data_IF_995849391976
#
_entry.id   IF_995849391976
#
_cell.length_a   1.000
_cell.length_b   1.000
_cell.length_c   1.000
_cell.angle_alpha   90.00
_cell.angle_beta   90.00
_cell.angle_gamma   90.00
#
_symmetry.space_group_name_H-M   'P 1'
#
loop_
_entity.id
_entity.type
_entity.pdbx_description
1 polymer ?
#
# COMPACT_ATOMS: atom_id res chain seq x y z
N UNK A 1 -19.78 -15.93 11.90
CA UNK A 1 -19.35 -14.56 12.60
C UNK A 1 -18.56 -13.66 11.96
N UNK A 2 -18.59 -12.19 12.17
CA UNK A 2 -18.01 -11.41 11.75
C UNK A 2 -17.49 -10.38 12.76
N UNK A 3 -15.91 -10.56 11.86
CA UNK A 3 -14.75 -9.76 12.25
C UNK A 3 -14.14 -8.83 11.76
N UNK A 4 -13.67 -7.57 12.40
CA UNK A 4 -13.71 -6.51 11.81
C UNK A 4 -12.03 -6.57 12.16
N UNK A 5 -11.05 -6.29 11.21
CA UNK A 5 -9.58 -6.41 11.40
C UNK A 5 -9.20 -5.11 10.72
N UNK A 6 -8.56 -3.67 11.74
CA UNK A 6 -8.64 -2.50 11.06
C UNK A 6 -6.79 -2.45 9.97
N UNK A 7 -6.96 -2.17 9.22
CA UNK A 7 -5.70 -1.79 8.08
C UNK A 7 -5.06 -0.66 8.83
N UNK A 8 -4.02 -1.28 9.55
CA UNK A 8 -2.62 -0.66 10.12
C UNK A 8 -1.54 -0.75 9.40
N UNK A 9 -0.83 0.67 9.35
CA UNK A 9 0.49 -0.11 8.25
C UNK A 9 0.51 -0.32 7.04
N UNK A 10 -0.78 -0.49 6.20
CA UNK A 10 -0.53 -0.98 4.94
C UNK A 10 0.94 -0.62 3.85
N UNK A 11 0.91 0.89 3.63
CA UNK A 11 1.57 1.64 3.49
C UNK A 11 2.91 0.73 3.53
N UNK A 12 3.26 0.56 4.22
CA UNK A 12 4.46 -0.04 5.06
C UNK A 12 4.73 -1.24 4.14
N UNK A 13 3.40 -2.21 3.53
CA UNK A 13 3.48 -3.43 3.66
C UNK A 13 3.95 -4.06 5.15
N UNK A 14 3.70 -3.31 6.61
CA UNK A 14 4.27 -4.25 7.69
C UNK A 14 3.17 -4.56 8.34
N UNK A 15 1.90 -4.87 8.12
CA UNK A 15 0.82 -5.15 8.88
C UNK A 15 0.30 -6.78 8.47
N UNK A 16 0.32 -7.15 7.16
CA UNK A 16 -0.96 -8.38 6.83
C UNK A 16 -0.05 -9.37 7.19
N UNK A 17 1.50 -9.50 6.69
CA UNK A 17 1.87 -10.65 6.67
C UNK A 17 2.48 -10.78 7.91
N UNK A 18 2.50 -10.21 9.09
CA UNK A 18 2.70 -10.28 10.27
C UNK A 18 1.69 -11.05 10.73
N UNK A 19 0.39 -10.36 10.40
CA UNK A 19 -1.15 -11.02 11.16
C UNK A 19 -0.97 -12.40 10.59
N UNK A 20 -0.51 -12.84 9.43
CA UNK A 20 -0.73 -14.28 8.73
C UNK A 20 0.44 -15.15 9.32
N UNK A 21 1.69 -14.60 9.45
CA UNK A 21 2.86 -15.28 10.37
C UNK A 21 2.02 -15.59 11.73
N UNK A 22 1.62 -14.99 12.65
CA UNK A 22 0.51 -14.86 13.72
C UNK A 22 -0.09 -15.69 14.10
N UNK A 23 -0.81 -16.15 12.68
CA UNK A 23 -1.84 -17.22 12.79
C UNK A 23 -3.25 -16.32 12.59
N UNK A 24 -3.36 -15.12 12.77
CA UNK A 24 -4.94 -14.22 13.23
C UNK A 24 -5.66 -14.31 12.03
N UNK A 25 -5.34 -15.32 10.87
CA UNK A 25 -6.52 -15.60 10.24
C UNK A 25 -6.91 -17.22 10.24
N UNK A 26 -6.08 -17.87 10.80
CA UNK A 26 -6.46 -19.66 10.54
C UNK A 26 -7.98 -20.07 10.90
N UNK A 27 -8.40 -19.35 11.46
CA UNK A 27 -10.55 -18.91 11.39
C UNK A 27 -11.15 -18.48 10.65
N UNK A 28 -10.76 -17.56 10.07
CA UNK A 28 -11.40 -17.06 9.47
C UNK A 28 -11.85 -17.90 7.68
N UNK A 29 -13.12 -18.14 7.56
CA UNK A 29 -13.40 -18.67 6.09
C UNK A 29 -13.13 -17.81 5.02
N UNK A 30 -13.73 -16.25 4.97
CA UNK A 30 -13.30 -15.30 4.00
C UNK A 30 -13.26 -14.18 4.27
N UNK A 31 -12.33 -13.59 3.64
CA UNK A 31 -11.64 -12.01 4.22
C UNK A 31 -12.58 -10.85 2.58
N UNK A 32 -13.06 -9.82 3.26
CA UNK A 32 -13.88 -8.58 2.38
C UNK A 32 -12.81 -7.88 2.60
N UNK A 33 -12.13 -7.00 1.83
CA UNK A 33 -10.95 -5.57 2.29
C UNK A 33 -11.63 -4.87 0.83
N UNK A 34 -10.74 -3.96 1.80
CA UNK A 34 -11.38 -2.33 0.31
C UNK A 34 -10.16 -1.56 -0.06
N UNK A 35 -10.45 -0.85 -1.03
CA UNK A 35 -9.14 0.18 -1.88
C UNK A 35 -10.06 1.14 -2.19
N UNK A 36 -9.66 2.46 -1.41
CA UNK A 36 -10.40 3.59 -2.44
C UNK A 36 -10.36 3.59 -3.41
N UNK A 37 -10.77 4.40 -4.67
CA UNK A 37 -10.81 4.45 -6.11
C UNK A 37 -12.02 5.33 -6.38
N UNK A 38 -11.60 6.15 -7.52
CA UNK A 38 -12.30 7.36 -8.13
C UNK A 38 -13.43 6.43 -8.97
N UNK A 39 -13.22 4.82 -9.34
CA UNK A 39 -14.00 3.76 -9.80
C UNK A 39 -14.90 3.00 -8.74
N UNK A 40 -15.88 2.64 -9.23
CA UNK A 40 -17.06 1.07 -8.21
C UNK A 40 -17.23 0.07 -8.98
N UNK A 41 -15.60 -0.88 -8.31
CA UNK A 41 -15.72 -2.32 -9.08
C UNK A 41 -15.09 -2.89 -8.57
N UNK A 42 -14.61 -4.45 -8.75
CA UNK A 42 -13.93 -5.51 -7.99
C UNK A 42 -13.33 -5.94 -9.26
N UNK A 43 -12.07 -7.02 -8.92
CA UNK A 43 -11.61 -8.03 -9.61
C UNK A 43 -11.28 -9.45 -8.90
N UNK A 44 -10.61 -10.12 -9.92
CA UNK A 44 -10.25 -11.32 -9.42
C UNK A 44 -8.77 -11.59 -9.71
N UNK A 45 -7.93 -12.75 -9.80
CA UNK A 45 -6.70 -13.58 -9.83
C UNK A 45 -5.94 -12.50 -9.54
N UNK A 46 -4.75 -12.76 -10.22
CA UNK A 46 -3.26 -11.88 -10.02
C UNK A 46 -3.84 -10.22 -10.34
N UNK A 47 -3.69 -9.95 -9.14
CA UNK A 47 -3.41 -8.22 -9.11
C UNK A 47 -2.48 -7.42 -8.38
N UNK A 48 -1.50 -6.66 -8.88
CA UNK A 48 -0.83 -6.30 -8.55
C UNK A 48 0.96 -6.84 -8.25
N UNK A 49 1.57 -6.21 -8.00
CA UNK A 49 3.50 -6.64 -7.90
C UNK A 49 3.27 -7.08 -6.22
N UNK A 50 4.11 -7.89 -6.00
CA UNK A 50 4.46 -8.20 -4.82
C UNK A 50 5.84 -7.09 -4.70
N UNK A 51 6.05 -6.99 -3.65
CA UNK A 51 6.98 -6.34 -2.57
C UNK A 51 8.06 -7.28 -1.90
N UNK A 52 9.09 -6.48 -1.53
CA UNK A 52 9.76 -6.78 -0.30
C UNK A 52 10.12 -5.08 0.33
N UNK A 53 10.46 -5.29 1.78
CA UNK A 53 10.44 -4.11 2.22
C UNK A 53 11.47 -4.27 3.28
N UNK A 54 12.93 -3.89 2.48
CA UNK A 54 14.47 -3.70 3.77
C UNK A 54 14.93 -3.17 4.20
N UNK A 55 15.42 -2.28 4.60
CA UNK A 55 16.33 -1.73 5.52
C UNK A 55 17.36 -2.09 5.51
N UNK A 56 19.21 -1.65 5.06
CA UNK A 56 20.42 -1.79 4.86
C UNK A 56 20.58 -0.93 5.86
N UNK A 57 21.75 -1.49 7.50
CA UNK A 57 22.66 -0.25 8.13
C UNK A 57 23.43 -0.72 8.00
N UNK A 58 24.29 0.27 7.78
CA UNK A 58 25.86 0.02 7.34
C UNK A 58 26.53 0.66 8.80
N UNK A 59 27.74 0.10 8.81
CA UNK A 59 27.99 0.31 10.15
C UNK A 59 29.59 0.58 9.88
N UNK A 60 30.41 1.67 10.43
CA UNK A 60 31.36 1.75 10.13
C UNK A 60 32.44 2.52 11.41
N UNK A 61 33.30 3.50 11.12
CA UNK A 61 34.07 4.11 12.13
C UNK A 61 34.24 5.45 11.77
N UNK A 62 33.81 6.16 13.14
CA UNK A 62 33.94 8.01 13.21
C UNK A 62 35.33 8.67 12.96
N UNK A 63 35.43 9.68 12.47
CA UNK A 63 37.11 10.23 12.02
C UNK A 63 36.37 11.76 12.11
N UNK A 64 37.47 12.76 12.03
CA UNK A 64 37.56 14.08 12.12
C UNK A 64 37.91 14.20 9.99
N UNK A 65 36.51 14.30 9.53
CA UNK A 65 36.89 14.05 7.79
C UNK A 65 37.66 15.05 7.12
N UNK A 66 38.59 15.70 7.91
CA UNK A 66 39.32 16.65 7.57
C UNK A 66 40.73 16.63 8.24
N UNK A 67 40.94 16.01 9.78
CA UNK A 67 42.04 16.36 10.56
C UNK A 67 42.45 14.84 10.39
N UNK A 68 41.72 13.91 10.72
CA UNK A 68 41.94 12.41 9.72
C UNK A 68 41.68 10.99 9.80
N UNK A 69 41.31 11.81 8.31
CA UNK A 69 40.10 11.16 7.16
C UNK A 69 40.70 9.71 7.11
N UNK A 70 41.46 9.25 6.94
CA UNK A 70 42.20 8.29 6.64
C UNK A 70 41.76 6.84 7.93
N UNK A 71 41.92 7.55 9.25
CA UNK A 71 41.38 6.64 10.20
C UNK A 71 40.31 6.55 9.89
N UNK A 72 38.76 7.14 9.53
CA UNK A 72 37.91 6.60 9.75
C UNK A 72 36.93 5.70 8.33
N UNK A 73 35.94 4.89 8.43
CA UNK A 73 35.15 3.95 7.48
C UNK A 73 33.74 4.69 7.35
N UNK A 74 33.70 5.31 6.25
CA UNK A 74 32.64 5.95 6.16
C UNK A 74 31.26 5.24 5.98
N UNK A 75 30.32 4.39 6.43
CA UNK A 75 29.10 4.46 6.27
C UNK A 75 28.27 4.74 5.01
N UNK A 76 28.28 6.16 5.05
CA UNK A 76 27.39 7.17 4.30
C UNK A 76 28.01 6.56 2.80
N UNK A 77 29.38 6.27 2.54
CA UNK A 77 29.57 6.08 1.17
C UNK A 77 29.69 4.71 0.88
N UNK A 78 29.27 4.03 2.15
CA UNK A 78 28.70 2.41 1.40
C UNK A 78 27.17 2.55 1.28
N UNK A 79 26.22 3.18 1.48
CA UNK A 79 25.04 3.29 1.09
C UNK A 79 25.30 4.24 0.01
N UNK A 80 25.78 5.09 -0.62
CA UNK A 80 25.95 6.05 -1.52
C UNK A 80 26.82 4.72 -3.14
N UNK A 81 27.70 3.90 -2.56
CA UNK A 81 27.85 3.09 -3.12
C UNK A 81 27.15 1.98 -3.65
N UNK A 82 25.82 1.32 -2.68
CA UNK A 82 24.74 0.86 -3.08
C UNK A 82 23.90 1.16 -3.78
N UNK A 83 23.44 2.46 -3.62
CA UNK A 83 22.49 3.64 -4.52
C UNK A 83 23.14 3.61 -5.82
N UNK A 84 24.50 3.53 -6.36
CA UNK A 84 25.20 3.61 -7.47
C UNK A 84 25.30 2.39 -7.98
N UNK A 85 25.75 1.16 -7.08
CA UNK A 85 25.58 -0.09 -7.65
C UNK A 85 24.25 -0.28 -8.21
N UNK A 86 23.19 0.02 -7.31
CA UNK A 86 21.82 -0.83 -8.13
C UNK A 86 21.36 0.12 -9.24
N UNK A 87 21.61 1.57 -9.16
CA UNK A 87 21.53 2.04 -10.54
C UNK A 87 22.32 1.68 -11.38
N UNK A 88 23.18 1.15 -11.99
CA UNK A 88 23.85 0.14 -12.71
C UNK A 88 23.40 -0.74 -12.90
N UNK A 89 23.23 -1.81 -11.76
CA UNK A 89 22.25 -3.11 -11.63
C UNK A 89 20.99 -3.18 -12.57
N UNK A 90 20.17 -2.08 -12.45
CA UNK A 90 18.78 -1.75 -13.55
C UNK A 90 18.95 -1.87 -14.54
N UNK A 91 19.98 -1.96 -15.68
CA UNK A 91 20.15 -2.29 -16.82
C UNK A 91 20.27 -3.50 -17.21
N UNK A 92 20.53 -4.26 -15.79
CA UNK A 92 20.15 -5.95 -16.24
C UNK A 92 19.00 -6.66 -15.51
N UNK A 93 18.13 -5.98 -15.26
CA UNK A 93 17.03 -6.31 -14.59
C UNK A 93 16.04 -6.64 -15.91
N UNK A 94 15.05 -7.06 -15.50
CA UNK A 94 13.73 -7.41 -16.21
C UNK A 94 12.54 -6.07 -16.37
N UNK A 95 12.33 -5.95 -17.16
CA UNK A 95 11.47 -4.72 -17.39
C UNK A 95 9.83 -4.43 -16.10
N UNK A 96 9.75 -5.92 -15.74
CA UNK A 96 8.66 -5.75 -14.76
C UNK A 96 8.97 -5.41 -13.33
N UNK A 97 10.65 -5.27 -13.06
CA UNK A 97 10.81 -4.99 -11.72
C UNK A 97 10.66 -3.59 -11.46
N UNK A 98 10.40 -3.13 -10.28
CA UNK A 98 10.21 -1.91 -9.75
C UNK A 98 11.07 -1.66 -8.05
N UNK A 99 11.88 -1.10 -8.40
CA UNK A 99 12.52 -0.54 -7.35
C UNK A 99 12.60 0.87 -6.84
N UNK A 100 13.30 1.10 -5.69
CA UNK A 100 12.65 2.64 -5.47
C UNK A 100 13.69 2.26 -3.65
N UNK A 101 14.47 3.56 -3.23
CA UNK A 101 14.87 3.68 -2.21
C UNK A 101 14.84 5.22 -1.65
N UNK A 102 15.36 5.40 -0.08
CA UNK A 102 15.20 6.95 0.65
C UNK A 102 16.36 6.38 1.19
N UNK A 103 17.41 7.24 1.41
CA UNK A 103 18.30 7.30 2.41
C UNK A 103 17.94 8.10 4.03
N UNK A 104 17.48 6.88 4.74
CA UNK A 104 16.82 7.13 6.12
C UNK A 104 17.58 7.49 7.40
N UNK A 105 18.82 7.38 7.13
CA UNK A 105 19.54 8.21 8.01
C UNK A 105 20.97 8.30 7.12
N UNK A 106 21.14 9.42 7.09
CA UNK A 106 22.77 10.32 6.53
C UNK A 106 24.39 10.11 7.00
N UNK A 107 23.92 9.75 7.94
CA UNK A 107 24.87 11.06 9.42
C UNK A 107 24.53 12.12 10.13
N UNK A 108 25.43 12.80 10.96
CA UNK A 108 24.66 14.12 12.25
C UNK A 108 25.25 15.21 11.03
N UNK A 109 26.62 15.21 11.17
CA UNK A 109 27.28 16.30 10.98
C UNK A 109 28.29 16.24 9.15
N UNK A 110 28.50 17.38 8.82
CA UNK A 110 29.46 17.17 7.44
C UNK A 110 31.26 17.21 8.03
N UNK A 111 31.70 17.44 9.06
CA UNK A 111 32.42 17.21 9.54
C UNK A 111 33.13 16.43 10.33
N UNK A 112 32.53 15.15 10.71
CA UNK A 112 32.38 13.85 11.09
C UNK A 112 32.11 12.40 9.73
N UNK A 113 33.50 11.41 9.26
CA UNK A 113 32.91 10.57 8.68
C UNK A 113 31.73 10.09 9.49
N UNK A 114 30.69 9.73 8.87
CA UNK A 114 29.74 8.90 9.33
C UNK A 114 29.48 7.34 9.63
N UNK A 115 29.97 6.93 11.09
CA UNK A 115 30.15 5.89 11.73
C UNK A 115 28.60 4.98 11.37
N UNK A 116 27.72 5.47 10.80
CA UNK A 116 26.34 4.82 11.09
C UNK A 116 25.47 5.16 9.26
N UNK A 117 24.94 4.51 8.66
CA UNK A 117 23.96 5.49 7.66
C UNK A 117 23.02 3.93 7.39
N UNK A 118 21.58 4.57 7.08
CA UNK A 118 20.75 3.66 6.59
C UNK A 118 20.20 3.80 5.63
N UNK A 119 19.87 2.68 4.66
CA UNK A 119 19.09 2.85 3.54
C UNK A 119 17.55 1.88 3.61
N UNK A 120 16.53 2.40 3.34
CA UNK A 120 15.52 1.66 2.82
C UNK A 120 14.99 2.04 1.50
N UNK A 121 15.36 0.22 0.94
CA UNK A 121 14.96 0.04 0.15
C UNK A 121 13.53 -1.53 -0.74
N UNK A 122 12.73 -0.66 -1.63
CA UNK A 122 11.41 -1.54 -1.49
C UNK A 122 11.61 -2.01 -3.16
N UNK A 123 11.80 -3.56 -3.22
CA UNK A 123 12.19 -4.97 -4.62
C UNK A 123 10.96 -5.04 -4.69
N UNK A 124 10.52 -4.69 -6.19
CA UNK A 124 9.15 -5.06 -6.57
C UNK A 124 8.98 -6.36 -7.42
N UNK A 125 8.46 -7.16 -7.54
CA UNK A 125 8.63 -8.24 -8.63
C UNK A 125 7.11 -8.94 -8.64
N UNK A 126 6.72 -10.04 -9.95
CA UNK A 126 5.06 -10.36 -9.97
C UNK A 126 5.41 -12.08 -9.20
N UNK A 127 5.86 -12.34 -8.81
CA UNK A 127 5.81 -13.80 -8.15
C UNK A 127 7.05 -13.64 -7.08
N UNK A 128 6.92 -14.74 -5.99
CA UNK A 128 7.90 -14.95 -5.41
C UNK A 128 9.27 -15.48 -5.33
N UNK A 129 9.93 -16.49 -6.28
CA UNK A 129 10.83 -16.85 -6.61
C UNK A 129 11.81 -14.78 -7.07
N UNK A 130 10.86 -14.72 -8.01
CA UNK A 130 11.58 -13.28 -8.86
C UNK A 130 11.78 -11.97 -7.76
N UNK A 131 10.97 -11.83 -6.39
CA UNK A 131 10.63 -11.23 -5.60
C UNK A 131 12.34 -11.30 -4.33
N UNK A 132 12.28 -12.81 -4.31
CA UNK A 132 13.32 -13.11 -3.59
C UNK A 132 15.13 -13.06 -4.26
N UNK A 133 14.98 -13.35 -5.30
CA UNK A 133 16.08 -13.31 -6.44
C UNK A 133 16.64 -11.99 -6.28
N UNK A 134 15.72 -10.80 -5.94
CA UNK A 134 15.57 -9.38 -6.65
C UNK A 134 16.31 -8.67 -5.37
N UNK A 135 15.50 -9.68 -4.19
CA UNK A 135 16.44 -9.21 -3.15
C UNK A 135 17.79 -9.29 -2.59
N UNK A 136 17.77 -10.72 -2.73
CA UNK A 136 19.26 -11.50 -2.71
C UNK A 136 20.10 -10.36 -3.47
N UNK A 137 19.83 -10.05 -4.73
CA UNK A 137 20.89 -9.16 -5.29
C UNK A 137 20.97 -8.16 -5.04
N UNK A 138 20.20 -7.47 -4.13
CA UNK A 138 20.22 -5.58 -3.09
C UNK A 138 20.78 -6.44 -2.14
N UNK A 139 20.74 -7.10 -1.72
CA UNK A 139 21.66 -7.47 -0.97
C UNK A 139 23.27 -7.88 -0.98
N UNK A 140 23.62 -8.50 -2.36
CA UNK A 140 24.73 -8.65 -2.93
C UNK A 140 25.70 -7.66 -2.64
N UNK A 141 24.70 -6.34 -3.41
CA UNK A 141 25.58 -5.17 -3.69
C UNK A 141 25.71 -4.14 -2.60
N UNK A 142 25.05 -4.37 -1.51
CA UNK A 142 25.28 -4.16 -0.17
C UNK A 142 26.27 -4.76 0.19
N UNK A 143 26.83 -5.80 0.31
CA UNK A 143 27.66 -6.58 0.43
C UNK A 143 28.67 -6.23 0.08
N UNK A 144 28.72 -5.90 -1.47
CA UNK A 144 29.75 -5.15 -2.52
C UNK A 144 30.11 -3.58 -1.65
N UNK A 145 29.26 -2.83 -1.68
CA UNK A 145 29.31 -1.74 -0.93
C UNK A 145 30.28 -1.53 0.48
N UNK A 146 29.72 -2.33 1.50
CA UNK A 146 30.65 -2.70 2.35
C UNK A 146 32.39 -3.46 2.29
N UNK A 147 32.13 -3.64 1.22
CA UNK A 147 33.61 -4.45 1.14
C UNK A 147 34.59 -3.51 0.49
N UNK A 148 33.93 -2.40 -0.22
CA UNK A 148 34.52 -1.47 -1.19
C UNK A 148 34.99 0.00 -0.07
N UNK A 149 34.36 -0.26 1.00
CA UNK A 149 34.51 0.97 2.29
C UNK A 149 35.02 0.21 3.76
N UNK A 150 35.47 -0.67 3.10
CA UNK A 150 35.63 -1.15 5.11
C UNK A 150 34.88 -1.33 5.74
N UNK A 151 33.28 -1.54 5.58
CA UNK A 151 32.39 -1.07 6.79
C UNK A 151 31.76 -2.80 7.22
N UNK A 152 30.75 -2.91 7.62
CA UNK A 152 29.92 -3.88 7.96
C UNK A 152 28.51 -3.55 7.57
N UNK A 153 27.69 -4.48 7.23
CA UNK A 153 26.20 -3.85 7.06
C UNK A 153 25.37 -5.18 7.98
N UNK A 154 23.87 -4.72 8.30
CA UNK A 154 22.85 -5.82 8.82
C UNK A 154 22.17 -5.13 7.70
N UNK A 155 20.91 -6.18 7.50
CA UNK A 155 19.59 -5.98 6.75
C UNK A 155 18.30 -6.67 7.75
N UNK A 156 17.68 -5.91 7.32
CA UNK A 156 16.26 -6.18 8.33
C UNK A 156 14.78 -5.78 7.09
N UNK A 157 14.04 -7.20 6.79
CA UNK A 157 13.11 -7.03 6.40
C UNK A 157 12.00 -6.24 6.92
N UNK A 158 11.17 -5.05 7.06
CA UNK A 158 10.63 -4.21 7.63
C UNK A 158 8.95 -4.83 7.41
N UNK A 159 8.79 -5.14 5.92
CA UNK A 159 7.87 -5.75 5.19
C UNK A 159 7.75 -6.51 4.08
N UNK A 160 6.64 -7.31 3.79
CA UNK A 160 6.78 -8.09 2.42
C UNK A 160 4.97 -8.51 2.05
N UNK A 161 5.28 -8.24 0.96
CA UNK A 161 3.84 -8.52 0.05
C UNK A 161 3.84 -9.49 -1.10
N UNK A 162 3.50 -10.59 -1.60
CA UNK A 162 3.14 -11.78 -1.80
C UNK A 162 2.24 -10.48 -3.18
N UNK A 163 2.19 -10.74 -4.46
CA UNK A 163 1.10 -10.09 -5.58
C UNK A 163 -0.02 -10.81 -5.04
N UNK A 164 -1.43 -10.10 -5.36
CA UNK A 164 -2.31 -10.42 -5.37
C UNK A 164 -2.98 -11.25 -5.39
N UNK A 165 -3.74 -12.26 -5.00
CA UNK A 165 -4.32 -13.86 -5.43
C UNK A 165 -5.70 -13.97 -5.25
N UNK A 166 -6.83 -12.95 -5.97
CA UNK A 166 -7.86 -12.60 -5.28
C UNK A 166 -8.96 -14.02 -6.01
N UNK A 167 -10.07 -14.28 -5.42
CA UNK A 167 -11.21 -15.21 -5.23
C UNK A 167 -12.23 -14.39 -6.20
N UNK A 168 -12.11 -15.53 -7.62
CA UNK A 168 -13.06 -15.69 -8.08
C UNK A 168 -14.90 -15.02 -7.43
N UNK A 169 -15.56 -16.61 -7.41
CA UNK A 169 -16.46 -16.62 -6.73
C UNK A 169 -17.27 -15.33 -6.00
N UNK A 170 -15.87 -14.59 -5.23
CA UNK A 170 -16.54 -14.09 -3.94
C UNK A 170 -16.50 -12.49 -5.20
N UNK A 171 -15.69 -12.12 -6.15
CA UNK A 171 -15.75 -11.39 -6.49
C UNK A 171 -16.87 -11.38 -7.87
N UNK A 172 -17.02 -12.64 -8.36
CA UNK A 172 -18.33 -12.20 -9.22
C UNK A 172 -19.74 -11.81 -8.42
N UNK A 173 -19.99 -12.19 -6.70
CA UNK A 173 -21.01 -11.90 -6.12
C UNK A 173 -20.70 -10.39 -5.52
N UNK A 174 -19.68 -9.97 -5.46
CA UNK A 174 -19.29 -8.32 -5.19
C UNK A 174 -19.99 -8.01 -6.60
N UNK A 175 -19.33 -8.13 -7.39
CA UNK A 175 -19.37 -7.21 -8.80
C UNK A 175 -21.10 -7.31 -9.02
N UNK A 176 -21.86 -8.43 -8.61
CA UNK A 176 -23.29 -8.36 -8.71
C UNK A 176 -24.14 -7.12 -7.30
N UNK A 177 -23.40 -7.16 -6.19
CA UNK A 177 -23.84 -6.28 -5.56
C UNK A 177 -22.97 -5.15 -5.25
N UNK A 178 -21.94 -4.76 -6.32
CA UNK A 178 -21.67 -3.91 -6.84
C UNK A 178 -23.08 -2.82 -7.25
N UNK A 179 -23.46 -3.65 -8.29
CA UNK A 179 -24.09 -3.14 -9.71
C UNK A 179 -25.63 -2.75 -9.22
N UNK A 180 -25.71 -3.65 -7.82
CA UNK A 180 -27.20 -3.16 -7.43
C UNK A 180 -27.25 -2.61 -6.18
N UNK A 181 -25.90 -1.78 -5.61
CA UNK A 181 -25.88 -0.56 -5.01
C UNK A 181 -25.95 0.94 -5.62
N UNK A 182 -25.00 0.46 -6.88
CA UNK A 182 -25.08 1.65 -8.34
C UNK A 182 -24.12 2.55 -7.53
N UNK A 183 -24.04 3.72 -8.45
CA UNK A 183 -23.42 4.58 -8.16
C UNK A 183 -23.96 5.75 -7.00
N UNK A 184 -23.26 6.48 -6.20
CA UNK A 184 -23.78 7.44 -5.74
C UNK A 184 -24.57 8.25 -6.38
N UNK A 185 -25.93 9.06 -6.13
CA UNK A 185 -25.98 10.53 -6.77
C UNK A 185 -25.04 11.40 -6.47
N UNK A 186 -24.31 11.56 -7.45
CA UNK A 186 -23.76 13.20 -7.12
C UNK A 186 -24.75 14.05 -7.70
N UNK A 187 -24.04 15.70 -6.91
CA UNK A 187 -24.70 16.76 -6.67
C UNK A 187 -23.55 17.51 -7.47
N UNK A 188 -24.17 18.69 -7.87
CA UNK A 188 -23.95 19.76 -9.22
C UNK A 188 -22.81 20.54 -8.68
N UNK A 189 -22.44 20.58 -6.87
CA UNK A 189 -21.27 20.68 -6.23
C UNK A 189 -20.02 19.55 -6.34
N UNK A 190 -20.89 18.35 -6.33
CA UNK A 190 -19.52 17.21 -6.50
C UNK A 190 -19.30 17.38 -7.83
N UNK A 191 -19.70 17.55 -8.50
CA UNK A 191 -19.11 17.96 -10.19
C UNK A 191 -18.35 19.15 -10.82
N UNK A 192 -18.58 19.80 -9.65
CA UNK A 192 -18.08 21.56 -9.88
C UNK A 192 -16.67 21.17 -8.69
N UNK A 193 -16.39 20.43 -8.16
CA UNK A 193 -15.25 20.23 -7.86
C UNK A 193 -14.66 19.32 -8.11
N UNK A 194 -14.85 18.34 -8.64
CA UNK A 194 -14.10 17.74 -9.23
C UNK A 194 -13.30 17.64 -10.44
N UNK A 195 -14.54 18.46 -11.49
CA UNK A 195 -14.22 19.06 -12.50
C UNK A 195 -12.93 19.86 -12.68
N UNK A 196 -13.19 21.36 -11.36
CA UNK A 196 -12.05 22.38 -10.62
C UNK A 196 -10.59 21.40 -10.08
N UNK A 197 -10.69 20.54 -9.59
CA UNK A 197 -9.77 19.80 -9.23
C UNK A 197 -8.92 18.89 -10.08
N UNK A 198 -9.70 18.57 -11.41
CA UNK A 198 -9.21 17.75 -12.67
C UNK A 198 -8.53 19.29 -13.35
N UNK A 199 -8.70 20.15 -13.61
CA UNK A 199 -8.35 21.87 -14.13
C UNK A 199 -7.03 21.63 -13.08
N UNK A 200 -7.33 21.88 -11.99
CA UNK A 200 -5.77 22.18 -11.00
C UNK A 200 -4.72 21.33 -11.59
N UNK A 201 -5.32 20.28 -11.63
CA UNK A 201 -3.98 19.35 -12.08
C UNK A 201 -3.84 18.84 -13.16
N UNK A 202 -4.24 19.43 -14.31
CA UNK A 202 -4.26 19.82 -15.96
C UNK A 202 -5.00 18.28 -15.97
N UNK A 203 -5.59 17.80 -15.66
CA UNK A 203 -5.93 16.13 -16.14
C UNK A 203 -7.44 16.71 -16.99
N UNK A 204 -7.93 15.29 -17.74
CA UNK A 204 -8.84 15.83 -18.05
C UNK A 204 -10.11 16.06 -17.48
N UNK A 205 -11.38 17.10 -17.99
CA UNK A 205 -12.00 17.44 -16.92
C UNK A 205 -13.76 16.82 -17.32
N UNK A 206 -13.34 15.13 -16.57
CA UNK A 206 -14.86 14.19 -17.01
C UNK A 206 -15.40 14.18 -15.74
N UNK A 207 -15.19 14.85 -14.88
CA UNK A 207 -16.01 14.65 -13.68
C UNK A 207 -15.52 13.74 -12.57
N UNK A 208 -17.02 13.70 -11.78
CA UNK A 208 -17.46 12.10 -11.18
C UNK A 208 -17.94 10.57 -12.31
N UNK A 209 -17.53 9.73 -11.80
CA UNK A 209 -18.48 8.79 -12.91
C UNK A 209 -19.64 8.56 -12.40
N UNK A 210 -20.60 8.11 -13.24
CA UNK A 210 -21.90 8.09 -12.97
C UNK A 210 -22.63 6.41 -13.44
N UNK A 211 -21.69 5.53 -13.80
CA UNK A 211 -21.26 4.28 -13.86
C UNK A 211 -20.67 3.06 -13.26
N UNK A 212 -21.01 1.95 -13.01
CA UNK A 212 -19.67 1.03 -12.35
C UNK A 212 -19.46 0.62 -13.13
N UNK A 213 -18.10 -0.10 -13.31
CA UNK A 213 -17.15 -1.00 -13.71
C UNK A 213 -17.39 -2.64 -13.75
N UNK A 214 -17.27 -2.58 -15.27
CA UNK A 214 -17.39 -4.12 -15.04
C UNK A 214 -16.28 -4.70 -14.49
N UNK A 215 -16.90 -6.79 -13.46
CA UNK A 215 -15.73 -7.58 -13.41
C UNK A 215 -14.27 -7.38 -14.14
N UNK A 216 -13.46 -7.25 -13.40
CA UNK A 216 -11.65 -7.47 -14.33
C UNK A 216 -11.63 -8.43 -13.78
N UNK A 217 -11.41 -9.56 -15.01
CA UNK A 217 -10.56 -10.42 -15.25
C UNK A 217 -9.48 -10.11 -15.36
N UNK A 218 -8.86 -11.66 -14.88
CA UNK A 218 -7.20 -11.70 -15.08
C UNK A 218 -6.29 -11.41 -16.43
N UNK A 219 -6.99 -11.49 -17.62
CA UNK A 219 -6.86 -11.60 -18.99
C UNK A 219 -6.78 -9.95 -19.41
N UNK A 220 -7.67 -9.02 -18.62
CA UNK A 220 -8.14 -7.77 -18.71
C UNK A 220 -7.25 -7.05 -17.96
N UNK A 221 -6.82 -7.20 -16.58
CA UNK A 221 -6.39 -6.30 -15.68
C UNK A 221 -4.78 -5.60 -15.78
N UNK A 222 -4.20 -5.69 -17.04
CA UNK A 222 -3.20 -5.18 -17.56
C UNK A 222 -1.83 -5.37 -16.58
N UNK A 223 -0.73 -4.57 -16.30
CA UNK A 223 -0.09 -4.55 -15.24
C UNK A 223 -0.10 -3.50 -14.22
N UNK A 224 -0.34 -3.63 -13.18
CA UNK A 224 -0.48 -2.68 -12.09
C UNK A 224 0.30 -3.09 -10.98
N UNK A 225 1.29 -2.31 -11.13
CA UNK A 225 2.85 -2.22 -10.58
C UNK A 225 2.43 -1.56 -9.05
N UNK A 226 1.22 -1.58 -8.36
CA UNK A 226 0.87 -1.10 -7.36
C UNK A 226 1.19 -2.64 -6.03
N UNK A 227 1.45 -2.39 -4.89
CA UNK A 227 1.59 -3.54 -4.05
C UNK A 227 0.53 -2.65 -3.18
N UNK A 228 -0.31 -4.13 -2.29
CA UNK A 228 -1.07 -4.19 -1.20
C UNK A 228 -0.70 -5.08 -0.11
N UNK A 229 -0.06 -5.01 1.06
CA UNK A 229 -0.30 -6.20 1.92
C UNK A 229 -1.73 -7.18 2.29
N UNK A 230 -2.96 -6.89 1.65
CA UNK A 230 -3.78 -7.55 1.66
C UNK A 230 -3.21 -8.79 0.85
N UNK A 231 -2.87 -8.45 -0.18
CA UNK A 231 -2.48 -9.75 -1.18
C UNK A 231 -2.08 -11.21 0.02
N UNK A 232 -1.17 -11.05 1.16
CA UNK A 232 -0.51 -12.01 1.88
C UNK A 232 -1.95 -12.61 2.70
N UNK A 233 -3.49 -12.20 3.09
CA UNK A 233 -4.11 -12.73 3.20
C UNK A 233 -4.89 -13.65 1.87
N UNK A 234 -5.01 -13.25 0.55
CA UNK A 234 -4.91 -13.62 -0.51
C UNK A 234 -4.26 -14.95 -0.82
N UNK A 235 -3.26 -15.61 -0.08
CA UNK A 235 -2.79 -16.88 -0.36
C UNK A 235 -3.15 -17.97 0.59
N UNK A 236 -3.75 -16.98 1.89
CA UNK A 236 -4.26 -17.62 3.05
C UNK A 236 -5.17 -17.91 3.08
N UNK A 237 -6.49 -17.49 2.34
CA UNK A 237 -8.02 -17.76 2.28
C UNK A 237 -8.59 -16.69 1.38
N UNK A 238 -9.76 -17.47 1.24
CA UNK A 238 -10.47 -16.46 0.18
C UNK A 238 -10.49 -15.04 0.42
N UNK A 239 -10.36 -14.52 -0.95
CA UNK A 239 -10.02 -13.10 -0.52
C UNK A 239 -10.88 -12.06 -1.83
N UNK A 240 -11.39 -11.02 -1.83
CA UNK A 240 -11.53 -10.16 -2.35
C UNK A 240 -11.62 -9.11 -2.25
N UNK A 241 -11.03 -8.01 -2.95
CA UNK A 241 -10.82 -6.24 -2.75
C UNK A 241 -12.31 -5.92 -3.46
N UNK A 242 -12.75 -5.04 -2.77
CA UNK A 242 -13.82 -3.66 -3.39
C UNK A 242 -13.34 -2.35 -3.50
N UNK A 243 -12.86 -1.98 -4.70
CA UNK A 243 -12.91 -0.47 -5.09
C UNK A 243 -13.75 0.19 -5.16
N UNK A 244 -14.13 1.16 -4.40
CA UNK A 244 -15.33 2.32 -3.99
C UNK A 244 -15.28 3.52 -4.44
N UNK A 245 -15.97 4.29 -5.13
CA UNK A 245 -15.67 5.60 -5.46
C UNK A 245 -15.67 7.03 -4.78
N UNK A 246 -14.97 7.01 -4.20
CA UNK A 246 -14.83 7.67 -3.03
C UNK A 246 -13.43 9.15 -3.45
N UNK A 247 -12.45 8.87 -4.83
CA UNK A 247 -11.93 9.92 -4.76
C UNK A 247 -12.37 10.62 -6.49
N UNK A 248 -11.69 11.71 -7.14
CA UNK A 248 -11.73 12.11 -7.70
C UNK A 248 -11.05 11.72 -8.79
N UNK A 249 -11.17 11.57 -10.41
CA UNK A 249 -10.78 10.37 -11.15
C UNK A 249 -9.59 11.97 -11.94
N UNK A 250 -8.74 11.46 -11.69
CA UNK A 250 -7.44 12.28 -12.34
C UNK A 250 -6.38 13.02 -11.20
N UNK A 251 -6.70 12.14 -10.12
CA UNK A 251 -5.55 12.57 -8.43
C UNK A 251 -4.99 11.49 -8.91
N UNK A 252 -3.73 12.32 -7.95
CA UNK A 252 -2.22 11.34 -8.34
C UNK A 252 -2.08 10.58 -7.00
N UNK A 253 -1.99 9.27 -6.90
CA UNK A 253 -1.66 8.35 -5.39
C UNK A 253 -0.32 8.92 -4.89
N UNK A 254 -0.55 9.42 -3.46
CA UNK A 254 0.24 9.49 -2.85
C UNK A 254 0.74 11.04 -2.79
N UNK A 255 0.10 11.68 -3.71
CA UNK A 255 0.11 13.15 -3.85
C UNK A 255 -1.00 14.16 -3.17
N UNK A 256 -0.85 15.45 -2.70
CA UNK A 256 -2.05 16.39 -1.77
C UNK A 256 -3.33 16.18 -2.66
N UNK A 257 -3.31 16.07 -3.94
CA UNK A 257 -4.21 15.92 -4.26
C UNK A 257 -5.45 14.81 -4.84
N UNK A 258 -4.78 13.90 -4.21
CA UNK A 258 -6.02 12.36 -3.69
C UNK A 258 -6.76 12.84 -2.24
N UNK A 259 -6.05 13.53 -1.37
CA UNK A 259 -6.69 13.97 -0.18
C UNK A 259 -7.66 15.58 -0.37
N UNK A 260 -8.13 15.97 -1.54
CA UNK A 260 -8.89 17.00 -1.61
C UNK A 260 -10.93 16.43 -1.51
N UNK A 261 -10.27 15.03 -1.89
CA UNK A 261 -11.96 14.16 -1.81
C UNK A 261 -12.31 13.68 -0.34
N UNK A 262 -11.10 13.64 0.25
CA UNK A 262 -11.47 13.00 1.77
C UNK A 262 -12.34 13.45 2.93
N UNK A 263 -12.03 14.35 2.94
CA UNK A 263 -13.44 15.72 3.55
C UNK A 263 -14.74 16.23 3.14
N UNK A 264 -14.74 15.49 2.12
CA UNK A 264 -15.96 15.83 1.12
C UNK A 264 -17.10 15.15 1.10
N UNK A 265 -18.48 15.54 0.96
CA UNK A 265 -19.22 14.99 0.52
C UNK A 265 -19.14 13.61 -0.59
N UNK A 266 -18.20 14.22 -1.12
CA UNK A 266 -17.53 13.03 -2.35
C UNK A 266 -17.46 11.42 -1.94
N UNK A 267 -16.74 11.61 -1.35
CA UNK A 267 -15.86 10.47 -0.45
C UNK A 267 -16.75 9.73 0.52
N UNK A 268 -18.14 10.34 1.42
CA UNK A 268 -18.87 9.98 2.28
C UNK A 268 -19.67 9.15 1.68
N UNK A 269 -20.14 10.14 0.13
CA UNK A 269 -21.09 9.03 -0.73
C UNK A 269 -20.51 8.16 -1.06
N UNK A 270 -19.11 7.93 -1.48
CA UNK A 270 -18.71 6.81 -2.07
C UNK A 270 -18.35 5.65 -1.08
N UNK A 271 -18.05 6.08 -0.17
CA UNK A 271 -17.84 4.86 1.18
C UNK A 271 -19.50 4.33 1.47
N UNK A 272 -20.55 5.51 1.63
CA UNK A 272 -21.92 4.97 2.10
C UNK A 272 -21.77 3.69 0.32
N UNK A 273 -21.88 4.28 -0.34
CA UNK A 273 -22.01 3.01 -1.88
C UNK A 273 -21.20 1.73 -1.18
N UNK A 274 -19.53 2.11 -1.10
CA UNK A 274 -19.18 0.74 -1.26
C UNK A 274 -19.53 -0.06 0.23
N UNK A 275 -19.82 0.98 1.20
CA UNK A 275 -20.06 -0.40 2.43
C UNK A 275 -21.57 -1.00 2.39
N UNK A 276 -22.43 -0.11 1.57
CA UNK A 276 -23.43 -1.03 0.44
C UNK A 276 -23.08 -2.48 -0.14
N UNK A 277 -22.74 -2.13 -0.79
CA UNK A 277 -21.83 -3.67 -1.75
C UNK A 277 -21.01 -4.55 -0.93
N UNK A 278 -20.43 -4.13 0.11
CA UNK A 278 -19.79 -5.03 1.21
C UNK A 278 -20.82 -5.88 2.01
N UNK A 279 -21.77 -5.04 2.53
CA UNK A 279 -22.41 -5.48 3.50
C UNK A 279 -23.81 -6.76 3.02
N UNK A 280 -24.22 -6.47 1.34
CA UNK A 280 -24.92 -7.26 0.83
C UNK A 280 -24.04 -8.58 1.19
N UNK A 281 -22.64 -8.31 0.47
CA UNK A 281 -21.83 -9.55 0.01
C UNK A 281 -21.20 -10.39 1.50
N UNK A 282 -21.19 -9.46 2.59
CA UNK A 282 -20.90 -10.52 3.96
C UNK A 282 -22.47 -11.17 4.01
N UNK A 283 -23.56 -10.38 3.61
CA UNK A 283 -24.84 -11.11 4.15
C UNK A 283 -24.90 -12.52 3.17
N UNK A 284 -24.41 -12.25 1.74
CA UNK A 284 -24.37 -13.47 0.74
C UNK A 284 -23.44 -14.66 1.48
N UNK A 285 -22.65 -14.40 1.86
CA UNK A 285 -21.62 -15.26 2.46
C UNK A 285 -22.36 -15.94 3.66
N UNK A 286 -22.99 -15.41 4.35
CA UNK A 286 -23.80 -15.75 5.73
C UNK A 286 -24.89 -16.87 5.51
N UNK A 287 -25.46 -16.40 4.29
CA UNK A 287 -26.90 -16.93 4.43
C UNK A 287 -26.63 -17.86 2.81
N UNK A 288 -26.03 -18.28 2.08
CA UNK A 288 -25.64 -18.69 1.19
C UNK A 288 -24.58 -20.06 1.14
N UNK A 289 -24.80 -21.14 1.60
CA UNK A 289 -23.84 -21.88 2.25
C UNK A 289 -22.77 -22.54 0.85
N UNK A 290 -23.39 -22.08 -0.63
CA UNK A 290 -23.07 -22.68 -1.31
C UNK A 290 -21.88 -21.43 -2.47
N UNK A 291 -22.17 -20.05 -1.79
CA UNK A 291 -21.13 -19.68 -2.60
C UNK A 291 -19.83 -19.18 -1.57
N UNK A 292 -19.70 -19.79 -0.31
CA UNK A 292 -18.67 -20.15 0.58
C UNK A 292 -17.91 -21.35 0.27
N UNK A 293 -18.70 -22.41 -0.31
CA UNK A 293 -18.30 -23.86 -0.43
C UNK A 293 -17.65 -23.72 -1.74
N UNK A 294 -18.13 -22.42 -3.06
CA UNK A 294 -17.43 -22.13 -4.12
C UNK A 294 -16.15 -21.34 -4.41
N UNK A 295 -16.13 -20.60 -3.15
CA UNK A 295 -15.24 -19.67 -2.61
C UNK A 295 -13.87 -20.74 -1.95
N UNK A 296 -14.28 -21.88 -1.33
CA UNK A 296 -13.41 -22.54 -0.67
C UNK A 296 -12.97 -23.77 -1.92
N UNK A 297 -13.67 -24.18 -2.85
CA UNK A 297 -13.41 -25.03 -3.50
C UNK A 297 -12.49 -24.20 -4.90
N UNK A 298 -12.36 -23.08 -5.15
CA UNK A 298 -11.75 -22.16 -5.87
C UNK A 298 -10.42 -21.91 -5.75
N UNK A 299 -10.37 -21.22 -4.14
CA UNK A 299 -8.89 -21.54 -3.34
C UNK A 299 -8.30 -22.71 -3.50
N UNK A 300 -8.91 -23.53 -3.15
CA UNK A 300 -8.34 -24.63 -3.54
C UNK A 300 -7.81 -25.37 -4.73
N UNK A 301 -7.84 -24.88 -5.82
CA UNK A 301 -7.46 -24.90 -6.95
C UNK A 301 -6.47 -23.75 -7.18
N UNK A 302 -6.71 -23.23 -6.53
CA UNK A 302 -5.24 -21.56 -6.82
C UNK A 302 -4.22 -21.40 -6.33
N UNK A 303 -4.53 -22.36 -5.34
CA UNK A 303 -2.97 -23.03 -4.34
C UNK A 303 -2.84 -23.62 -4.42
N UNK A 304 -3.35 -24.51 -5.13
CA UNK A 304 -2.95 -25.94 -5.76
C UNK A 304 -1.44 -26.27 -6.15
N UNK A 305 -1.09 -25.28 -7.06
CA UNK A 305 0.61 -25.56 -7.47
C UNK A 305 1.75 -24.88 -6.81
N UNK A 306 1.34 -23.76 -6.22
CA UNK A 306 2.01 -22.30 -5.56
C UNK A 306 1.50 -22.36 -4.07
N UNK A 307 2.12 -22.41 -2.79
CA UNK A 307 2.34 -22.66 -1.58
C UNK A 307 2.72 -21.33 -1.04
N UNK A 308 2.17 -20.23 -0.33
CA UNK A 308 2.89 -19.17 0.04
C UNK A 308 3.81 -19.43 1.31
N UNK A 309 4.87 -18.29 1.30
CA UNK A 309 5.92 -18.72 2.29
C UNK A 309 5.79 -17.42 2.49
N UNK A 310 6.36 -16.77 3.83
CA UNK A 310 6.90 -15.53 4.10
C UNK A 310 7.98 -15.14 3.76
N UNK A 311 7.96 -13.75 3.26
CA UNK A 311 9.06 -13.18 2.84
C UNK A 311 9.67 -12.51 3.87
N UNK A 312 9.00 -12.25 4.88
CA UNK A 312 9.75 -11.79 5.85
C UNK A 312 10.22 -13.20 7.11
N UNK A 313 11.13 -12.82 7.27
CA UNK A 313 12.33 -14.15 8.14
C UNK A 313 11.55 -14.26 9.80
N UNK A 314 12.00 -15.49 9.54
CA UNK A 314 11.03 -16.13 11.32
C UNK A 314 11.54 -15.40 11.94
N UNK A 315 10.71 -15.05 13.43
CA UNK A 315 11.20 -14.07 14.71
C UNK A 315 11.65 -12.78 14.25
N UNK A 316 11.16 -12.34 13.36
CA UNK A 316 10.61 -10.49 12.98
C UNK A 316 9.64 -10.50 13.54
N UNK A 317 9.99 -9.23 14.60
CA UNK A 317 8.63 -8.35 14.76
C UNK A 317 8.38 -7.31 14.15
N UNK A 318 6.94 -6.67 14.06
CA UNK A 318 7.00 -6.03 13.20
C UNK A 318 7.23 -4.17 13.52
N UNK A 319 7.59 -3.48 12.81
CA UNK A 319 8.42 -2.29 12.28
C UNK A 319 7.69 -1.44 13.01
N UNK A 320 7.24 -1.65 14.49
CA UNK A 320 6.34 -0.19 15.00
C UNK A 320 7.19 0.64 15.87
N UNK A 321 7.94 0.91 15.36
CA UNK A 321 8.92 2.69 15.27
C UNK A 321 9.16 3.56 14.13
N UNK A 322 8.95 2.77 13.41
CA UNK A 322 9.20 3.47 12.12
C UNK A 322 8.30 5.06 12.01
N UNK A 323 7.42 5.33 12.46
CA UNK A 323 6.60 6.10 12.77
C UNK A 323 5.88 7.08 13.95
N UNK A 324 6.98 6.33 15.28
CA UNK A 324 6.62 6.73 16.51
C UNK A 324 6.64 8.21 16.46
N UNK A 325 7.84 8.54 16.59
CA UNK A 325 7.94 10.40 16.54
C UNK A 325 7.41 10.85 16.07
N UNK A 326 6.94 10.84 14.80
CA UNK A 326 5.59 11.44 14.16
C UNK A 326 4.85 11.05 14.56
N UNK A 327 4.00 10.29 14.89
CA UNK A 327 2.76 10.28 15.49
C UNK A 327 2.52 11.03 16.90
N UNK A 328 3.89 10.92 17.74
CA UNK A 328 4.11 11.39 18.91
C UNK A 328 3.78 13.36 18.58
N UNK A 329 4.52 13.54 17.54
CA UNK A 329 4.51 15.05 17.28
C UNK A 329 3.10 15.48 16.78
N UNK A 330 2.59 14.92 15.93
CA UNK A 330 1.35 15.04 15.01
C UNK A 330 0.05 14.63 15.42
N UNK A 331 0.21 13.77 16.49
CA UNK A 331 -0.88 13.04 16.88
C UNK A 331 -1.75 14.82 18.00
N UNK A 332 -1.14 15.42 18.63
CA UNK A 332 -2.21 15.94 19.42
C UNK A 332 -2.19 17.04 18.51
N UNK A 333 -1.77 17.80 17.53
CA UNK A 333 -2.79 18.45 16.16
C UNK A 333 -3.84 17.86 15.78
N UNK A 334 -3.45 16.17 15.40
CA UNK A 334 -4.75 15.81 14.73
C UNK A 334 -5.94 15.79 15.88
N UNK A 335 -5.85 15.55 17.13
CA UNK A 335 -7.15 15.45 18.08
C UNK A 335 -7.53 16.63 18.13
N UNK A 336 -7.28 18.15 17.85
CA UNK A 336 -7.74 19.25 17.88
C UNK A 336 -8.77 19.49 16.75
N UNK A 337 -8.68 18.70 15.43
CA UNK A 337 -9.24 18.61 14.57
C UNK A 337 -10.64 17.33 13.93
N UNK A 338 -10.46 16.67 15.18
CA UNK A 338 -11.32 15.04 15.12
C UNK A 338 -13.17 15.55 15.36
N UNK A 339 -13.52 15.08 14.35
CA UNK A 339 -14.90 15.89 14.24
C UNK A 339 -15.54 15.46 15.32
N UNK A 340 -16.60 16.53 15.73
CA UNK A 340 -17.42 16.68 16.85
C UNK A 340 -19.29 16.55 16.12
N UNK A 341 -19.70 15.50 16.25
CA UNK A 341 -21.30 15.55 15.91
C UNK A 341 -22.36 16.36 16.65
N UNK A 342 -21.69 16.07 18.14
CA UNK A 342 -22.48 16.85 18.86
C UNK A 342 -22.77 18.15 18.67
N UNK A 343 -21.87 18.97 17.84
CA UNK A 343 -21.74 20.48 17.35
C UNK A 343 -21.99 20.92 15.91
N UNK A 344 -21.35 20.15 15.35
CA UNK A 344 -21.51 20.54 13.88
C UNK A 344 -22.62 18.97 13.30
N UNK A 345 -23.08 19.80 12.10
CA UNK A 345 -23.72 18.67 11.36
C UNK A 345 -22.96 18.03 10.32
N UNK A 346 -21.71 18.92 9.80
CA UNK A 346 -20.50 17.65 8.53
C UNK A 346 -19.17 18.57 9.43
N UNK A 347 -18.16 17.64 9.30
CA UNK A 347 -16.75 18.15 9.03
C UNK A 347 -16.42 19.01 8.78
N UNK A 348 -17.10 19.81 7.22
CA UNK A 348 -16.47 20.91 6.79
C UNK A 348 -17.42 21.88 7.27
N UNK A 349 -18.47 21.71 8.32
CA UNK A 349 -18.91 23.25 8.77
C UNK A 349 -18.36 22.96 10.00
N UNK A 350 -17.90 22.02 10.86
CA UNK A 350 -16.62 22.58 11.89
C UNK A 350 -15.31 22.74 11.73
N UNK A 351 -14.86 23.05 10.08
CA UNK A 351 -13.86 23.66 9.52
C UNK A 351 -13.99 24.63 8.98
N UNK A 352 -15.49 25.18 9.08
CA UNK A 352 -15.75 26.38 8.30
C UNK A 352 -15.34 26.39 6.82
N UNK A 353 -15.76 25.69 6.47
CA UNK A 353 -15.02 25.35 4.89
C UNK A 353 -16.72 25.40 4.35
N UNK A 354 -16.69 26.29 3.40
CA UNK A 354 -18.29 26.26 2.44
C UNK A 354 -17.91 25.60 1.07
N UNK A 355 -19.00 24.50 0.83
CA UNK A 355 -18.59 23.31 -0.02
C UNK A 355 -19.84 24.04 -1.12
N UNK A 356 -19.55 23.65 -2.55
CA UNK A 356 -17.89 23.35 -3.42
C UNK A 356 -16.88 24.25 -2.87
N UNK A 357 -15.38 23.84 -2.84
CA UNK A 357 -14.76 25.30 -2.40
C UNK A 357 -13.84 25.49 -3.82
N UNK A 358 -14.18 26.04 -5.03
CA UNK A 358 -13.70 26.14 -5.98
C UNK A 358 -13.40 27.54 -6.04
N UNK A 359 -11.89 28.00 -6.84
CA UNK A 359 -11.42 29.04 -7.08
C UNK A 359 -12.25 29.26 -8.63
N UNK A 360 -12.98 30.89 -8.60
CA UNK A 360 -13.39 31.38 -9.21
C UNK A 360 -13.07 31.55 -10.68
N UNK A 361 -13.03 31.38 -11.87
CA UNK A 361 -12.40 31.60 -12.95
C UNK A 361 -11.73 33.14 -13.03
#
# INVERSE_FOLDING_TARGET
TLRLYPGVAEELIGSRTYMVNAGLFKDVDAMLSTHISSDFGTGYGPIGSGLVSVEYTFTGRSAHSAGSPWAGRSALDAVELMNVGWNYRREHLRTEQRSHYVITHGGDQPNVVPPLAKVWYYFREWDYPRIKELHELGTTIARGAALMTGTEFTERVLGAAWPGHFNKPLAEALSANIARAGMPAWSADDQALAKAAQAELKAPLVGLPDAVKPLVKPEEAGRMYGSDDIAEVSWNLPTVVLRFPANIPGMIGHHWSSSIAMATPISHKGSTAGAKAHAMTALDLLTKPELLAAAKAYFATQTKETKWQSLVPSGQTPPVHLNKEKMERVLPQLEKLRYDPTRFSTYLEQLGVRYPTVKQP
#
